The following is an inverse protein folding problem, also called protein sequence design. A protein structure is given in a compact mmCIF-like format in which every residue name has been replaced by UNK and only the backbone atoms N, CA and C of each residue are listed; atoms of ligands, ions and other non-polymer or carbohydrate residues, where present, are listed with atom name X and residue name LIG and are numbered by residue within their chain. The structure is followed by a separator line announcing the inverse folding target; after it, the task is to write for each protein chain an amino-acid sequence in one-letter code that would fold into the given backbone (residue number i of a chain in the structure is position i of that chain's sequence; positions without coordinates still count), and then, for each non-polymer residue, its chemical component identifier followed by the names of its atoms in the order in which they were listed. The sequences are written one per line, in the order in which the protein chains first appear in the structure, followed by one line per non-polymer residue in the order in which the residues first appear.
data_IF_334995754885
#
_entry.id   IF_334995754885
#
_cell.length_a   1.000
_cell.length_b   1.000
_cell.length_c   1.000
_cell.angle_alpha   90.00
_cell.angle_beta   90.00
_cell.angle_gamma   90.00
#
_symmetry.space_group_name_H-M   'P 1'
#
loop_
_entity.id
_entity.type
_entity.pdbx_description
1 polymer ?
#
# COMPACT_ATOMS: atom_id res chain seq x y z
N UNK A 1 -20.03 3.46 -11.86
CA UNK A 1 -20.19 3.67 -9.82
C UNK A 1 -21.37 4.84 -10.00
N UNK A 2 -22.50 4.65 -9.07
CA UNK A 2 -23.13 5.26 -9.00
C UNK A 2 -22.57 6.30 -7.70
N UNK A 3 -22.97 7.73 -8.09
CA UNK A 3 -21.98 8.37 -6.90
C UNK A 3 -22.33 8.77 -5.57
N UNK A 4 -23.18 7.99 -4.99
CA UNK A 4 -24.18 8.32 -4.06
C UNK A 4 -24.78 7.10 -3.10
N UNK A 5 -23.78 5.87 -3.33
CA UNK A 5 -23.50 5.24 -1.78
C UNK A 5 -22.51 4.98 -1.42
N UNK A 6 -22.73 4.76 -0.20
CA UNK A 6 -21.41 5.05 0.79
C UNK A 6 -20.24 3.87 0.40
N UNK A 7 -19.14 4.94 0.68
CA UNK A 7 -17.85 4.52 0.05
C UNK A 7 -17.29 3.88 1.29
N UNK A 8 -17.72 2.86 1.34
CA UNK A 8 -17.36 1.55 2.48
C UNK A 8 -16.02 0.76 1.89
N UNK A 9 -15.33 0.88 2.01
CA UNK A 9 -13.94 0.45 1.96
C UNK A 9 -14.76 -1.37 1.75
N UNK A 10 -14.68 -2.21 0.59
CA UNK A 10 -15.30 -3.56 0.05
C UNK A 10 -14.28 -4.29 0.55
N UNK A 11 -15.27 -5.15 1.53
CA UNK A 11 -14.07 -6.61 1.81
C UNK A 11 -12.89 -6.85 1.06
N UNK A 12 -11.72 -6.66 1.58
CA UNK A 12 -10.52 -7.53 1.32
C UNK A 12 -10.24 -8.75 0.41
N UNK A 13 -10.42 -9.45 -0.55
CA UNK A 13 -10.47 -10.95 -1.17
C UNK A 13 -12.06 -11.33 -1.67
N UNK A 14 -13.01 -9.71 -1.56
CA UNK A 14 -13.92 -9.82 -2.88
C UNK A 14 -15.07 -10.35 -2.22
N UNK A 15 -15.09 -11.77 -3.10
CA UNK A 15 -16.37 -12.77 -2.62
C UNK A 15 -16.11 -13.67 -1.57
N UNK A 16 -17.07 -13.82 -0.46
CA UNK A 16 -16.84 -15.30 1.03
C UNK A 16 -16.07 -16.22 0.32
N UNK A 17 -16.37 -17.30 -0.58
CA UNK A 17 -15.40 -18.11 -1.22
C UNK A 17 -13.94 -17.76 -1.27
N UNK A 18 -13.56 -16.31 -1.94
CA UNK A 18 -12.09 -15.48 -2.35
C UNK A 18 -11.49 -15.33 -0.59
N UNK A 19 -12.33 -15.71 0.51
CA UNK A 19 -11.29 -15.26 1.94
C UNK A 19 -12.05 -13.54 2.09
N UNK A 20 -13.28 -13.04 2.08
CA UNK A 20 -13.81 -11.88 1.98
C UNK A 20 -13.91 -11.32 4.10
N UNK A 21 -14.43 -12.85 4.54
CA UNK A 21 -14.48 -12.61 5.63
C UNK A 21 -12.99 -12.69 6.56
N UNK A 22 -12.06 -13.00 5.99
CA UNK A 22 -10.61 -13.20 6.33
C UNK A 22 -10.37 -11.51 6.25
N UNK A 23 -10.57 -11.34 5.13
CA UNK A 23 -9.98 -9.52 4.51
C UNK A 23 -11.08 -8.76 5.19
N UNK A 24 -12.26 -8.81 5.63
CA UNK A 24 -13.24 -8.18 6.26
C UNK A 24 -12.45 -8.01 7.87
N UNK A 25 -12.04 -8.67 8.40
CA UNK A 25 -11.28 -8.70 9.99
C UNK A 25 -9.62 -7.77 9.35
N UNK A 26 -9.27 -7.83 8.94
CA UNK A 26 -7.67 -7.49 8.71
C UNK A 26 -8.69 -5.82 8.58
N UNK A 27 -9.50 -5.28 7.95
CA UNK A 27 -10.25 -4.12 7.02
C UNK A 27 -10.76 -3.83 8.59
N UNK A 28 -11.02 -4.27 9.55
CA UNK A 28 -11.66 -3.77 10.71
C UNK A 28 -10.41 -3.62 11.93
N UNK A 29 -9.25 -4.52 11.81
CA UNK A 29 -8.19 -3.79 12.31
C UNK A 29 -7.62 -2.09 12.50
N UNK A 30 -7.68 -1.97 10.91
CA UNK A 30 -7.31 -0.96 10.32
C UNK A 30 -8.52 0.17 10.95
N UNK A 31 -9.73 0.35 10.89
CA UNK A 31 -10.48 0.79 11.24
C UNK A 31 -11.05 1.31 12.89
N UNK A 32 -10.43 -0.07 13.67
CA UNK A 32 -10.09 -0.01 14.95
C UNK A 32 -8.84 0.88 15.33
N UNK A 33 -7.58 0.66 14.99
CA UNK A 33 -6.08 1.21 14.96
C UNK A 33 -6.49 2.57 14.93
N UNK A 34 -7.12 2.77 13.48
CA UNK A 34 -6.71 4.05 12.97
C UNK A 34 -7.95 5.38 13.15
N UNK A 35 -9.40 4.46 13.23
CA UNK A 35 -10.28 6.02 13.81
C UNK A 35 -10.68 5.73 15.01
N UNK A 36 -10.96 4.43 15.55
CA UNK A 36 -11.93 4.24 17.24
C UNK A 36 -10.61 4.83 17.98
N UNK A 37 -9.81 4.29 18.10
CA UNK A 37 -8.78 4.76 18.83
C UNK A 37 -8.51 5.69 19.46
N UNK A 38 -8.41 6.91 18.08
CA UNK A 38 -8.16 7.78 18.61
C UNK A 38 -9.37 8.76 18.48
N UNK A 39 -10.43 8.27 18.26
CA UNK A 39 -12.08 8.89 19.02
C UNK A 39 -12.73 9.48 17.57
N UNK A 40 -12.19 8.78 16.28
CA UNK A 40 -12.75 9.40 15.38
C UNK A 40 -13.92 8.84 14.67
N UNK A 41 -14.79 9.17 13.98
CA UNK A 41 -16.08 8.36 13.02
C UNK A 41 -15.03 7.22 12.23
N UNK A 42 -16.03 5.98 12.22
CA UNK A 42 -16.07 5.25 10.81
C UNK A 42 -15.51 5.88 9.49
N UNK A 43 -14.74 5.64 9.13
CA UNK A 43 -14.50 6.41 7.92
C UNK A 43 -15.86 5.18 6.89
N UNK A 44 -16.43 5.82 6.32
CA UNK A 44 -17.43 5.48 5.00
C UNK A 44 -18.15 4.26 5.25
N UNK A 45 -18.52 3.79 6.38
CA UNK A 45 -19.43 2.73 6.85
C UNK A 45 -20.52 3.42 7.57
N UNK A 46 -20.55 4.51 8.10
CA UNK A 46 -21.81 5.37 8.14
C UNK A 46 -22.32 6.33 7.29
N UNK A 47 -23.59 5.69 6.77
CA UNK A 47 -24.25 6.61 5.75
C UNK A 47 -24.61 7.74 6.20
N UNK A 48 -24.70 8.10 7.16
CA UNK A 48 -25.27 9.62 7.94
C UNK A 48 -23.77 10.44 7.94
N UNK A 49 -22.67 10.12 7.69
CA UNK A 49 -21.60 11.00 7.82
C UNK A 49 -20.65 11.05 6.47
N UNK A 50 -21.48 11.01 5.10
CA UNK A 50 -20.71 10.68 4.07
C UNK A 50 -19.66 11.84 3.58
N UNK A 51 -19.92 12.65 4.19
CA UNK A 51 -18.45 13.47 4.41
C UNK A 51 -17.06 13.24 5.07
N UNK A 52 -15.99 12.36 4.19
CA UNK A 52 -14.55 12.78 5.16
C UNK A 52 -14.81 13.23 6.52
N UNK A 53 -14.55 12.18 7.65
CA UNK A 53 -13.68 12.13 8.64
C UNK A 53 -12.37 12.56 8.36
N UNK A 54 -11.59 12.96 9.84
CA UNK A 54 -10.30 13.12 9.29
C UNK A 54 -9.73 11.63 9.20
N UNK A 55 -8.97 11.92 8.39
CA UNK A 55 -8.20 10.48 7.99
C UNK A 55 -6.99 10.38 9.27
N UNK A 56 -6.97 9.32 9.76
CA UNK A 56 -6.70 8.79 11.36
C UNK A 56 -5.02 8.29 10.95
N UNK A 57 -4.57 7.84 11.43
CA UNK A 57 -3.08 7.21 11.23
C UNK A 57 -2.57 6.18 12.38
N UNK A 58 -2.10 5.30 12.37
CA UNK A 58 -1.74 4.12 13.31
C UNK A 58 -0.60 4.19 12.91
N UNK A 59 0.81 4.33 13.63
CA UNK A 59 1.85 3.82 13.71
C UNK A 59 2.61 3.17 15.08
N UNK A 60 2.93 1.70 14.35
CA UNK A 60 3.51 0.92 15.34
C UNK A 60 4.81 0.49 15.42
N UNK A 61 5.88 0.80 15.84
CA UNK A 61 7.53 0.46 15.71
C UNK A 61 7.53 -0.79 17.21
N UNK A 62 8.25 -1.55 16.89
CA UNK A 62 8.59 -2.75 17.77
C UNK A 62 10.06 -3.13 17.72
N UNK A 63 10.83 -2.59 19.03
CA UNK A 63 12.11 -3.04 19.31
C UNK A 63 12.36 -4.31 19.52
N UNK A 64 13.20 -4.90 18.24
CA UNK A 64 13.63 -5.66 18.33
C UNK A 64 14.55 -6.54 18.95
N UNK A 65 15.45 -5.80 19.25
CA UNK A 65 16.54 -6.02 20.22
C UNK A 65 15.90 -6.05 21.58
N UNK A 66 14.80 -5.92 22.16
CA UNK A 66 13.99 -6.51 23.16
C UNK A 66 13.55 -7.80 23.11
N UNK A 67 13.42 -8.59 22.20
CA UNK A 67 13.52 -9.70 22.09
C UNK A 67 14.64 -10.61 22.18
N UNK A 68 15.33 -10.97 21.37
CA UNK A 68 16.50 -11.17 20.94
C UNK A 68 17.64 -10.04 20.10
N UNK A 69 18.82 -10.40 19.97
CA UNK A 69 19.47 -9.94 19.12
C UNK A 69 19.58 -9.43 17.86
N UNK A 70 19.42 -8.68 16.98
CA UNK A 70 18.97 -7.77 16.36
C UNK A 70 19.50 -8.30 15.01
N UNK A 71 20.87 -8.59 15.04
CA UNK A 71 21.94 -9.40 13.84
C UNK A 71 21.67 -10.67 13.49
N UNK A 72 20.99 -11.82 14.87
CA UNK A 72 20.59 -12.58 14.40
C UNK A 72 18.91 -12.68 13.95
N UNK A 73 18.25 -11.76 14.34
CA UNK A 73 16.88 -12.03 13.66
C UNK A 73 16.85 -11.38 12.45
N UNK A 74 17.61 -10.50 11.99
CA UNK A 74 17.96 -10.16 10.40
C UNK A 74 18.77 -11.08 9.77
N UNK A 75 19.60 -11.94 10.46
CA UNK A 75 20.18 -13.44 9.53
C UNK A 75 19.00 -14.21 9.80
N UNK A 76 18.25 -14.45 10.20
CA UNK A 76 16.81 -15.64 10.25
C UNK A 76 16.15 -14.95 9.17
N UNK A 77 15.68 -13.49 9.29
CA UNK A 77 14.78 -13.11 8.23
C UNK A 77 15.68 -13.43 6.84
N UNK A 78 16.62 -12.90 6.16
CA UNK A 78 17.57 -12.96 5.01
C UNK A 78 16.97 -14.96 4.96
N UNK A 79 17.43 -15.57 5.78
CA UNK A 79 17.58 -16.81 5.41
C UNK A 79 15.69 -17.36 4.54
N UNK A 80 14.97 -16.92 5.63
CA UNK A 80 13.64 -17.13 5.31
C UNK A 80 13.25 -16.42 4.04
N UNK A 81 13.81 -15.31 3.59
CA UNK A 81 13.34 -15.10 1.81
C UNK A 81 14.23 -15.35 1.42
N UNK A 82 15.24 -15.47 1.08
CA UNK A 82 16.18 -16.14 0.29
C UNK A 82 15.32 -17.91 0.16
N UNK A 83 15.06 -18.77 0.97
CA UNK A 83 14.57 -20.24 1.23
C UNK A 83 13.29 -20.15 0.26
N UNK A 84 11.94 -18.64 0.51
CA UNK A 84 11.00 -18.33 -0.46
C UNK A 84 11.30 -17.90 -1.64
N UNK A 85 12.64 -17.51 -2.10
CA UNK A 85 12.88 -17.07 -3.21
C UNK A 85 13.60 -18.16 -4.18
N UNK A 86 13.91 -19.31 -3.46
CA UNK A 86 14.97 -20.44 -3.90
C UNK A 86 13.49 -21.50 -4.13
N UNK A 87 12.40 -21.68 -3.97
CA UNK A 87 10.95 -22.32 -3.99
C UNK A 87 10.76 -22.58 -5.53
N UNK A 88 10.18 -23.84 -6.08
CA UNK A 88 9.46 -24.00 -7.71
C UNK A 88 8.35 -23.53 -7.43
N UNK A 89 8.35 -22.29 -8.71
CA UNK A 89 6.66 -21.63 -9.01
C UNK A 89 6.28 -22.65 -9.48
N UNK A 90 4.76 -22.69 -9.09
CA UNK A 90 3.52 -23.61 -10.38
C UNK A 90 3.91 -23.30 -11.71
N UNK A 91 3.40 -24.56 -12.04
CA UNK A 91 3.55 -24.32 -13.58
C UNK A 91 3.03 -23.47 -14.46
N UNK A 92 3.66 -22.71 -15.07
CA UNK A 92 3.16 -21.80 -15.90
C UNK A 92 2.84 -20.49 -15.04
N UNK A 93 3.30 -19.79 -13.79
CA UNK A 93 3.41 -19.03 -12.76
C UNK A 93 4.45 -18.47 -12.63
N UNK A 94 4.88 -16.56 -12.47
CA UNK A 94 6.22 -16.14 -12.24
C UNK A 94 6.73 -16.91 -11.14
N UNK A 95 7.59 -16.42 -10.96
CA UNK A 95 8.86 -16.48 -9.81
C UNK A 95 8.08 -16.37 -8.92
N UNK A 96 8.26 -17.25 -7.24
CA UNK A 96 7.75 -16.47 -6.32
C UNK A 96 8.28 -15.25 -5.61
N UNK A 97 7.33 -13.96 -5.50
CA UNK A 97 8.02 -13.05 -4.78
C UNK A 97 7.20 -12.69 -3.61
N UNK A 98 8.00 -12.02 -2.88
CA UNK A 98 7.47 -11.37 -1.55
C UNK A 98 7.54 -9.61 -1.60
N UNK A 99 6.59 -9.44 -0.35
CA UNK A 99 5.93 -8.43 -0.50
C UNK A 99 7.42 -6.72 -0.42
N UNK A 100 7.42 -6.05 -1.27
CA UNK A 100 9.05 -5.18 -1.39
C UNK A 100 9.79 -5.77 -2.13
N UNK A 101 9.62 -6.64 -2.58
CA UNK A 101 10.98 -7.13 -3.45
C UNK A 101 10.80 -6.76 -4.89
N UNK A 102 9.37 -6.62 -6.05
CA UNK A 102 9.15 -6.10 -7.28
C UNK A 102 9.82 -4.29 -7.18
N UNK A 103 9.18 -3.53 -5.49
CA UNK A 103 9.41 -2.40 -5.45
C UNK A 103 10.86 -2.09 -5.50
N UNK A 104 12.03 -3.09 -4.71
CA UNK A 104 12.98 -2.77 -5.17
C UNK A 104 13.86 -2.23 -6.13
N UNK A 105 13.33 -3.45 -7.47
CA UNK A 105 13.78 -3.72 -8.47
C UNK A 105 13.04 -2.40 -9.38
N UNK A 106 11.95 -1.86 -9.01
CA UNK A 106 11.93 -0.48 -9.50
C UNK A 106 12.20 0.16 -9.28
N UNK A 107 12.65 0.46 -8.30
CA UNK A 107 13.88 1.77 -7.64
C UNK A 107 15.23 1.59 -8.21
N UNK A 108 15.34 0.35 -7.95
CA UNK A 108 16.92 0.26 -8.77
C UNK A 108 17.15 0.62 -10.53
N UNK A 109 15.69 0.36 -10.81
CA UNK A 109 15.60 0.73 -12.56
C UNK A 109 15.36 2.15 -12.60
N UNK A 110 14.55 2.40 -12.17
CA UNK A 110 13.86 4.01 -12.11
C UNK A 110 15.17 4.91 -11.85
N UNK A 111 15.65 4.68 -10.87
CA UNK A 111 16.75 5.72 -10.70
C UNK A 111 17.92 5.64 -12.26
N UNK A 112 18.17 4.74 -12.90
CA UNK A 112 19.07 4.65 -13.36
C UNK A 112 18.23 5.00 -14.76
N UNK A 113 16.98 4.50 -15.14
CA UNK A 113 16.78 4.87 -16.84
C UNK A 113 15.06 5.82 -16.54
N UNK A 114 15.17 6.81 -15.08
CA UNK A 114 14.30 7.49 -14.96
C UNK A 114 12.61 6.89 -14.46
N UNK A 115 11.58 7.64 -14.54
CA UNK A 115 10.43 7.31 -13.90
C UNK A 115 9.40 7.77 -15.51
N UNK A 116 9.04 6.50 -15.82
CA UNK A 116 8.34 6.57 -17.17
C UNK A 116 6.74 6.96 -16.40
N UNK A 117 6.22 8.48 -17.16
CA UNK A 117 4.84 9.55 -17.08
C UNK A 117 4.23 8.70 -17.99
N UNK A 118 2.58 8.49 -17.66
CA UNK A 118 1.52 8.57 -19.43
C UNK A 118 1.84 10.39 -19.49
N UNK A 119 1.91 10.36 -20.98
CA UNK A 119 1.93 11.78 -21.67
C UNK A 119 0.71 12.77 -20.86
N UNK A 120 -0.72 12.26 -20.94
CA UNK A 120 -1.53 12.65 -19.94
C UNK A 120 -1.10 13.54 -18.54
N UNK A 121 -0.22 12.93 -18.08
CA UNK A 121 0.02 13.08 -16.29
C UNK A 121 1.61 14.08 -16.85
N UNK A 122 1.93 13.93 -17.89
CA UNK A 122 3.01 15.77 -18.29
C UNK A 122 2.27 16.57 -18.65
N UNK A 123 1.20 16.40 -19.88
CA UNK A 123 0.49 17.60 -19.88
C UNK A 123 -0.19 18.19 -19.00
N UNK A 124 -0.54 17.35 -17.84
CA UNK A 124 -1.01 18.02 -16.61
C UNK A 124 -0.49 18.61 -15.68
N UNK A 125 1.46 17.87 -15.69
CA UNK A 125 2.22 18.97 -14.83
C UNK A 125 2.76 20.05 -15.51
N UNK A 126 2.29 20.25 -16.53
CA UNK A 126 3.31 21.13 -17.48
C UNK A 126 2.05 22.56 -17.48
N UNK A 127 0.81 22.02 -17.68
CA UNK A 127 -0.76 22.97 -17.11
C UNK A 127 -0.55 23.25 -15.77
N UNK A 128 0.10 23.01 -15.16
CA UNK A 128 0.23 23.18 -13.19
C UNK A 128 1.10 23.99 -13.27
N UNK A 129 2.12 23.97 -13.52
CA UNK A 129 3.54 24.98 -13.85
C UNK A 129 3.36 26.12 -14.24
N UNK A 130 2.84 26.37 -15.71
CA UNK A 130 2.25 27.60 -16.18
C UNK A 130 1.09 28.39 -14.93
N UNK A 131 0.17 27.87 -14.06
CA UNK A 131 -0.43 28.13 -13.64
C UNK A 131 -0.27 28.29 -12.08
N UNK A 132 0.77 28.12 -11.64
CA UNK A 132 1.68 28.21 -10.60
C UNK A 132 2.77 29.10 -10.68
N UNK A 133 3.44 29.59 -12.29
CA UNK A 133 4.56 30.37 -12.60
C UNK A 133 5.60 29.46 -11.84
N UNK A 134 5.67 28.07 -12.44
CA UNK A 134 6.90 27.61 -11.80
C UNK A 134 7.56 26.92 -12.91
N UNK A 135 8.61 26.68 -13.20
CA UNK A 135 9.70 26.17 -14.62
C UNK A 135 9.20 24.77 -14.57
N UNK A 136 9.04 24.81 -15.76
CA UNK A 136 8.49 22.90 -16.09
C UNK A 136 9.73 22.02 -16.47
N UNK A 137 10.77 21.48 -15.92
CA UNK A 137 11.71 20.39 -15.91
C UNK A 137 11.20 19.35 -16.10
N UNK A 138 10.67 18.66 -16.28
CA UNK A 138 10.16 17.24 -16.93
C UNK A 138 10.45 16.89 -18.38
N UNK A 139 11.59 16.68 -18.75
CA UNK A 139 12.09 15.87 -20.20
C UNK A 139 11.57 14.86 -20.45
N UNK A 140 11.46 14.60 -21.62
CA UNK A 140 11.10 13.51 -22.62
C UNK A 140 11.73 12.23 -22.46
#
# INVERSE_FOLDING_TARGET
TRRGEAIGQPPLGGTYDQGAHKGMGIGMMADVLGAVLPGETLSGMLLENPKGGRFCHYFQATRIDGFRPAEQFKADMDEMLRTLRSQEPAPGSPDIQYPGYPDAQYVAKRQKTGIPLPRHTVSYFRKMAKQLNVDFTITD
#
